data_IF_726679889087
#
_entry.id   IF_726679889087
#
_cell.length_a   1.000
_cell.length_b   1.000
_cell.length_c   1.000
_cell.angle_alpha   90.00
_cell.angle_beta   90.00
_cell.angle_gamma   90.00
#
_symmetry.space_group_name_H-M   'P 1'
#
loop_
_entity.id
_entity.type
_entity.pdbx_description
1 polymer ?
#
# COMPACT_ATOMS: atom_id res chain seq x y z
N UNK A 1 -1.63 -7.67 -5.81
CA UNK A 1 -2.72 -6.54 -5.17
C UNK A 1 -1.27 -6.03 -4.42
N UNK A 2 -1.45 -4.67 -4.55
CA UNK A 2 -0.28 -3.75 -4.17
C UNK A 2 -0.70 -4.04 -2.19
N UNK A 3 0.46 -3.66 -2.11
CA UNK A 3 1.00 -3.70 -0.10
C UNK A 3 1.71 -2.44 -0.15
N UNK A 4 1.53 -1.67 1.21
CA UNK A 4 2.47 -0.97 1.70
C UNK A 4 2.94 -1.15 3.20
N UNK A 5 4.61 -0.93 3.39
CA UNK A 5 4.76 -1.53 4.61
C UNK A 5 5.81 -0.64 4.97
N UNK A 6 6.74 -1.15 6.24
CA UNK A 6 7.68 -0.20 6.77
C UNK A 6 8.88 -0.85 6.67
N UNK A 7 10.22 -0.78 6.04
CA UNK A 7 11.36 -1.81 5.87
C UNK A 7 11.92 -1.63 7.17
N UNK A 8 11.56 -2.29 8.16
CA UNK A 8 12.21 -2.90 9.45
C UNK A 8 13.25 -3.88 9.16
N UNK A 9 14.43 -3.65 9.66
CA UNK A 9 15.40 -4.33 10.17
C UNK A 9 15.24 -5.37 10.96
N UNK A 10 15.64 -7.34 10.86
CA UNK A 10 15.71 -8.01 11.54
C UNK A 10 16.28 -8.46 12.57
N UNK A 11 17.69 -7.46 12.43
CA UNK A 11 18.58 -7.48 13.27
C UNK A 11 18.67 -6.31 14.30
N UNK A 12 18.65 -4.94 13.84
CA UNK A 12 18.81 -4.08 14.78
C UNK A 12 17.78 -3.07 15.25
N UNK A 13 16.47 -3.74 14.31
CA UNK A 13 15.29 -3.15 14.49
C UNK A 13 14.81 -1.41 13.79
N UNK A 14 16.07 -0.91 13.08
CA UNK A 14 15.67 0.26 12.45
C UNK A 14 14.87 0.14 10.91
N UNK A 15 14.06 1.02 11.37
CA UNK A 15 13.36 1.42 9.74
C UNK A 15 14.04 2.06 8.56
N UNK A 16 13.72 1.00 7.60
CA UNK A 16 15.26 2.19 6.52
C UNK A 16 14.09 3.03 5.78
N UNK A 17 12.61 2.55 5.51
CA UNK A 17 11.88 3.83 5.20
C UNK A 17 10.71 2.76 4.72
N UNK A 18 9.67 3.47 3.66
CA UNK A 18 8.82 3.00 3.48
C UNK A 18 8.63 2.08 1.86
N UNK A 19 7.82 0.85 1.74
CA UNK A 19 8.11 0.23 0.75
C UNK A 19 6.97 -0.05 -0.11
N UNK A 20 6.58 0.00 -1.28
CA UNK A 20 5.49 -0.37 -1.82
C UNK A 20 5.74 -1.11 -3.45
N UNK A 21 4.94 -2.56 -3.27
CA UNK A 21 4.86 -3.42 -4.12
C UNK A 21 3.98 -4.18 -3.86
N UNK A 22 3.86 -5.21 -5.10
CA UNK A 22 3.46 -6.82 -5.19
C UNK A 22 3.34 -7.60 -3.82
N UNK A 23 1.98 -7.83 -3.06
CA UNK A 23 2.02 -9.25 -2.32
C UNK A 23 2.81 -10.10 -2.81
N UNK A 24 3.80 -10.66 -1.76
CA UNK A 24 4.68 -11.39 -1.95
C UNK A 24 5.82 -11.18 -2.93
N UNK A 25 5.98 -10.25 -3.57
CA UNK A 25 6.91 -10.05 -4.65
C UNK A 25 8.50 -9.67 -3.43
N UNK A 26 9.69 -9.84 -3.57
CA UNK A 26 10.90 -9.24 -3.49
C UNK A 26 10.12 -8.23 -2.81
N UNK A 27 11.21 -7.23 -1.62
CA UNK A 27 11.51 -6.43 -1.19
C UNK A 27 12.74 -5.59 -1.83
N UNK A 28 12.45 -5.03 -2.88
CA UNK A 28 13.51 -4.31 -4.02
C UNK A 28 13.33 -2.80 -4.14
N UNK A 29 14.72 -1.91 -4.30
CA UNK A 29 14.53 -0.63 -4.30
C UNK A 29 13.43 0.03 -4.81
N UNK A 30 13.23 -0.51 -5.99
CA UNK A 30 12.19 -0.87 -6.99
C UNK A 30 10.70 0.25 -6.18
N UNK A 31 10.73 -0.50 -5.21
CA UNK A 31 9.48 -0.19 -4.31
C UNK A 31 9.81 1.00 -3.01
N UNK A 32 10.92 1.09 -3.07
CA UNK A 32 11.25 2.00 -1.91
C UNK A 32 10.85 3.81 -2.12
N UNK A 33 9.96 4.21 -1.20
CA UNK A 33 9.53 5.28 -1.06
C UNK A 33 10.65 5.98 -0.60
N UNK A 34 10.88 7.51 -0.97
CA UNK A 34 11.97 8.02 -1.09
C UNK A 34 13.34 7.68 -1.40
N UNK A 35 13.37 6.45 -2.01
CA UNK A 35 15.23 6.48 -2.40
C UNK A 35 15.73 7.61 -3.37
N UNK A 36 15.42 8.66 -2.60
CA UNK A 36 16.21 9.94 -2.68
C UNK A 36 17.79 9.94 -2.90
N UNK A 37 18.20 8.77 -1.84
CA UNK A 37 19.62 8.94 -1.40
C UNK A 37 20.43 7.51 -1.98
N UNK A 38 20.09 7.14 -2.57
CA UNK A 38 20.86 5.48 -2.95
C UNK A 38 20.52 4.86 -4.91
N UNK A 39 22.08 5.45 -5.17
CA UNK A 39 22.21 4.39 -6.53
C UNK A 39 22.21 3.08 -6.50
N UNK A 40 20.85 2.81 -6.55
CA UNK A 40 20.53 1.39 -6.30
C UNK A 40 19.97 1.06 -7.53
N UNK A 41 20.08 -0.29 -8.16
CA UNK A 41 19.54 -0.66 -9.25
C UNK A 41 17.86 -1.01 -8.73
N UNK A 42 16.75 -0.71 -9.60
CA UNK A 42 15.62 -1.04 -9.16
C UNK A 42 15.20 -2.88 -8.71
N UNK A 43 16.29 -3.22 -9.46
CA UNK A 43 16.39 -5.13 -9.15
C UNK A 43 17.23 -5.29 -7.28
N UNK A 44 17.45 -4.39 -7.00
CA UNK A 44 18.68 -4.95 -5.58
C UNK A 44 17.61 -4.76 -4.77
N UNK A 45 17.69 -5.74 -3.86
CA UNK A 45 17.36 -6.06 -2.64
C UNK A 45 17.52 -4.95 -1.65
N UNK A 46 16.67 -4.69 -0.92
CA UNK A 46 16.64 -3.56 -0.30
C UNK A 46 17.61 -4.22 1.21
N UNK A 47 18.37 -3.79 1.98
CA UNK A 47 19.05 -3.82 2.86
C UNK A 47 18.97 -2.70 4.23
N UNK A 48 19.07 -3.11 5.45
CA UNK A 48 18.39 -1.84 6.34
C UNK A 48 20.15 -1.07 6.48
N UNK A 49 19.95 0.45 6.03
CA UNK A 49 20.06 1.40 5.91
C UNK A 49 21.37 1.83 6.97
N UNK A 50 21.19 0.93 8.21
CA UNK A 50 21.98 1.15 9.50
C UNK A 50 23.02 0.16 9.53
N UNK A 51 22.70 -1.22 9.45
CA UNK A 51 23.49 -2.33 9.29
C UNK A 51 23.90 -3.27 8.63
N UNK A 52 23.35 -2.73 7.01
CA UNK A 52 23.77 -3.74 6.22
C UNK A 52 22.77 -4.97 6.31
N UNK A 53 21.93 -5.15 7.43
CA UNK A 53 21.40 -6.60 7.82
C UNK A 53 20.05 -7.07 7.10
N UNK A 54 19.34 -7.58 7.26
CA UNK A 54 18.14 -8.91 6.09
C UNK A 54 16.92 -7.69 6.70
N UNK A 55 15.74 -7.02 6.00
CA UNK A 55 14.73 -6.79 6.07
C UNK A 55 13.49 -7.42 5.86
N UNK A 56 12.82 -6.96 6.67
CA UNK A 56 11.41 -7.35 6.61
C UNK A 56 10.14 -6.16 6.19
N UNK A 57 9.09 -6.74 5.90
CA UNK A 57 7.88 -5.36 5.58
C UNK A 57 7.03 -5.79 7.24
N UNK A 58 7.39 -4.59 8.30
CA UNK A 58 6.38 -4.25 8.77
C UNK A 58 4.80 -3.20 8.37
N UNK A 59 3.83 -3.28 9.54
CA UNK A 59 2.66 -2.62 9.61
C UNK A 59 1.53 -3.30 8.21
N UNK A 60 1.70 -3.91 7.50
CA UNK A 60 1.36 -3.89 6.21
C UNK A 60 0.40 -3.73 5.64
N UNK A 61 -0.09 -2.93 5.25
CA UNK A 61 -1.31 -2.32 4.92
C UNK A 61 -1.56 -2.62 3.23
N UNK A 62 -3.10 -2.82 2.77
CA UNK A 62 -3.34 -2.80 1.38
C UNK A 62 -2.90 -0.97 0.82
N UNK A 63 -2.50 -0.98 -0.43
CA UNK A 63 -3.02 -0.09 -1.32
C UNK A 63 -4.22 0.07 -2.15
N UNK A 64 -5.13 0.63 -1.09
CA UNK A 64 -5.94 0.84 -2.28
C UNK A 64 -6.18 2.17 -3.61
N UNK A 65 -6.63 1.63 -4.20
CA UNK A 65 -6.36 2.68 -5.19
C UNK A 65 -7.58 3.88 -5.22
N UNK A 66 -7.24 4.63 -5.61
CA UNK A 66 -8.22 5.78 -5.39
C UNK A 66 -9.55 5.85 -6.73
N UNK A 67 -8.95 4.57 -7.80
CA UNK A 67 -9.82 4.12 -8.85
C UNK A 67 -11.47 3.50 -7.95
N UNK A 68 -10.81 2.59 -7.46
CA UNK A 68 -11.44 1.34 -6.37
C UNK A 68 -12.38 1.99 -5.53
N UNK A 69 -11.72 2.87 -4.64
CA UNK A 69 -12.52 4.06 -3.86
C UNK A 69 -13.51 4.47 -4.40
N UNK A 70 -13.35 5.36 -5.57
CA UNK A 70 -14.53 6.36 -6.12
C UNK A 70 -15.34 5.37 -6.65
N UNK A 71 -14.95 4.15 -7.26
CA UNK A 71 -16.49 3.07 -7.57
C UNK A 71 -16.98 2.43 -6.73
N UNK A 72 -16.32 2.20 -5.07
CA UNK A 72 -17.31 1.40 -3.68
C UNK A 72 -17.99 2.83 -3.83
N UNK A 73 -17.95 3.94 -3.40
CA UNK A 73 -19.04 5.68 -3.52
C UNK A 73 -19.65 5.83 -4.84
N UNK A 74 -19.41 5.36 -5.67
CA UNK A 74 -20.86 5.62 -6.83
C UNK A 74 -21.34 4.32 -6.78
N UNK A 75 -21.39 3.01 -6.25
CA UNK A 75 -22.07 2.21 -6.32
C UNK A 75 -23.07 2.26 -5.12
N UNK A 76 -22.29 2.38 -3.99
CA UNK A 76 -22.56 3.23 -3.00
C UNK A 76 -24.29 4.11 -2.97
N UNK A 77 -23.44 4.97 -3.31
CA UNK A 77 -24.93 6.08 -3.93
C UNK A 77 -25.67 5.39 -4.95
N UNK A 78 -25.86 5.16 -5.77
CA UNK A 78 -26.39 4.03 -6.39
C UNK A 78 -27.63 3.19 -5.48
N UNK A 79 -27.01 2.49 -4.98
CA UNK A 79 -28.09 1.14 -3.86
C UNK A 79 -28.40 2.71 -3.09
N UNK A 80 -28.07 3.49 -2.55
CA UNK A 80 -28.81 4.46 -1.65
C UNK A 80 -29.96 5.24 -2.47
N UNK A 81 -29.80 5.26 -3.95
CA UNK A 81 -30.74 6.23 -4.58
C UNK A 81 -32.09 5.36 -4.82
N UNK A 82 -31.44 3.68 -4.80
CA UNK A 82 -32.88 2.93 -5.13
C UNK A 82 -33.64 2.32 -4.24
N UNK A 83 -32.79 2.39 -3.27
CA UNK A 83 -33.81 2.07 -1.93
C UNK A 83 -34.42 3.08 -1.44
N UNK A 84 -34.47 4.28 -1.70
CA UNK A 84 -35.04 5.29 -1.34
C UNK A 84 -36.48 5.18 -1.75
N UNK A 85 -37.05 5.02 -0.66
CA UNK A 85 -38.51 4.94 -0.43
C UNK A 85 -39.19 5.80 -1.87
N UNK A 86 -40.42 5.15 -2.55
CA UNK A 86 -40.79 5.52 -3.39
C UNK A 86 -42.22 6.18 -2.16
N UNK A 87 -42.05 7.23 -1.72
CA UNK A 87 -43.14 8.02 -0.85
C UNK A 87 -43.73 9.20 -1.68
N UNK A 88 -44.47 8.62 -2.57
CA UNK A 88 -45.00 9.65 -2.77
C UNK A 88 -46.57 9.03 -4.10
N UNK A 89 -46.78 7.64 -4.03
CA UNK A 89 -48.10 7.06 -4.42
C UNK A 89 -48.80 6.35 -3.50
N UNK A 90 -49.70 6.84 -2.91
CA UNK A 90 -50.54 6.76 -2.25
C UNK A 90 -52.04 7.55 -2.47
N UNK A 91 -52.66 6.97 -2.68
CA UNK A 91 -53.93 7.53 -3.91
C UNK A 91 -55.17 7.84 -2.90
#
# INVERSE_FOLDING_TARGET
MLVTGDVKCLHCGFISGQWVGQNGAPVTAAGLKDASATTLNPEDIVRCLRCDGPVFLDEVSLVISSTRLRRIRRLREQIAAFDAPRSGRAA
#
